data_IF_976365867642
#
_entry.id   IF_976365867642
#
_cell.length_a   1.000
_cell.length_b   1.000
_cell.length_c   1.000
_cell.angle_alpha   90.00
_cell.angle_beta   90.00
_cell.angle_gamma   90.00
#
_symmetry.space_group_name_H-M   'P 1'
#
loop_
_entity.id
_entity.type
_entity.pdbx_description
1 polymer ?
#
# COMPACT_ATOMS: atom_id res chain seq x y z
N UNK A 1 -11.04 9.17 12.67
CA UNK A 1 -9.93 8.70 13.86
C UNK A 1 -10.36 8.51 15.05
N UNK A 2 -10.30 7.37 15.56
CA UNK A 2 -11.33 7.50 17.27
C UNK A 2 -10.54 6.45 17.77
N UNK A 3 -11.29 5.48 18.70
CA UNK A 3 -10.73 4.73 19.53
C UNK A 3 -11.54 3.34 19.13
N UNK A 4 -10.83 2.19 19.27
CA UNK A 4 -11.69 0.62 19.38
C UNK A 4 -13.10 0.53 20.23
N UNK A 5 -12.91 0.82 21.26
CA UNK A 5 -14.05 0.23 22.14
C UNK A 5 -15.10 1.33 21.64
N UNK A 6 -16.25 0.75 22.01
CA UNK A 6 -17.74 1.37 21.79
C UNK A 6 -18.60 1.91 22.79
N UNK A 7 -17.57 3.35 23.21
CA UNK A 7 -17.70 4.29 24.73
C UNK A 7 -17.86 5.67 23.53
N UNK A 8 -18.44 6.46 24.74
CA UNK A 8 -18.76 7.86 24.11
C UNK A 8 -17.48 8.62 23.48
N UNK A 9 -16.63 8.37 24.92
CA UNK A 9 -15.34 9.32 24.54
C UNK A 9 -14.30 8.96 23.67
N UNK A 10 -14.39 7.17 23.49
CA UNK A 10 -13.42 6.87 22.45
C UNK A 10 -13.88 7.37 21.05
N UNK A 11 -15.43 7.38 20.94
CA UNK A 11 -15.72 7.61 19.57
C UNK A 11 -15.66 9.33 19.29
N UNK A 12 -15.27 9.96 19.78
CA UNK A 12 -14.56 11.73 19.89
C UNK A 12 -13.49 11.67 18.62
N UNK A 13 -13.16 12.68 17.80
CA UNK A 13 -11.92 12.84 16.90
C UNK A 13 -10.96 13.30 17.67
N UNK A 14 -10.08 12.32 17.55
CA UNK A 14 -8.95 12.37 18.16
C UNK A 14 -7.29 13.25 17.00
N UNK A 15 -6.86 14.01 17.06
CA UNK A 15 -6.07 14.31 15.60
C UNK A 15 -4.60 13.98 15.88
N UNK A 16 -4.47 13.70 16.82
CA UNK A 16 -2.86 13.16 17.52
C UNK A 16 -3.04 11.68 16.80
N UNK A 17 -3.93 10.91 16.85
CA UNK A 17 -3.84 9.39 16.07
C UNK A 17 -3.78 9.45 14.48
N UNK A 18 -3.51 10.79 14.08
CA UNK A 18 -2.63 10.64 12.46
C UNK A 18 -1.54 10.76 12.94
N UNK A 19 -0.29 11.43 13.57
CA UNK A 19 0.82 11.00 14.24
C UNK A 19 0.83 9.47 14.75
N UNK A 20 0.23 9.08 15.01
CA UNK A 20 0.30 8.08 15.66
C UNK A 20 0.32 6.77 14.15
N UNK A 21 -0.61 7.12 13.50
CA UNK A 21 -0.98 6.20 12.39
C UNK A 21 0.21 6.65 11.52
N UNK A 22 0.73 7.61 11.19
CA UNK A 22 2.45 7.92 10.26
C UNK A 22 3.26 6.88 11.28
N UNK A 23 3.39 7.20 12.57
CA UNK A 23 4.43 6.48 13.49
C UNK A 23 4.27 4.93 12.70
N UNK A 24 3.17 4.20 12.87
CA UNK A 24 3.46 2.72 13.07
C UNK A 24 3.31 2.51 11.29
N UNK A 25 2.68 3.10 10.37
CA UNK A 25 3.14 2.63 8.93
C UNK A 25 4.37 3.09 8.70
N UNK A 26 5.18 4.08 9.36
CA UNK A 26 6.70 4.38 8.83
C UNK A 26 7.40 3.00 9.53
N UNK A 27 7.04 2.51 10.67
CA UNK A 27 7.75 1.32 11.33
C UNK A 27 7.35 0.09 10.97
N UNK A 28 6.27 -0.21 10.50
CA UNK A 28 5.83 -1.47 9.87
C UNK A 28 6.85 -1.24 8.42
N UNK A 29 6.92 -0.23 7.48
CA UNK A 29 7.17 -0.81 6.04
C UNK A 29 9.04 -0.61 6.41
N UNK A 30 9.21 0.06 7.14
CA UNK A 30 10.72 -0.07 7.83
C UNK A 30 10.90 -1.83 8.17
N UNK A 31 10.21 -2.45 9.12
CA UNK A 31 10.25 -3.32 9.38
C UNK A 31 10.33 -4.22 7.96
N UNK A 32 8.93 -4.25 7.02
CA UNK A 32 8.80 -5.26 5.99
C UNK A 32 10.18 -5.56 5.06
N UNK A 33 10.65 -3.56 4.82
CA UNK A 33 12.29 -3.94 3.72
C UNK A 33 12.89 -4.11 4.59
N UNK A 34 13.37 -4.54 5.73
CA UNK A 34 14.43 -5.34 6.53
C UNK A 34 14.06 -7.07 6.26
N UNK A 35 13.20 -7.34 6.13
CA UNK A 35 12.62 -9.02 5.99
C UNK A 35 12.94 -9.05 4.77
N UNK A 36 12.27 -8.24 3.88
CA UNK A 36 12.46 -8.26 2.05
C UNK A 36 14.08 -8.75 1.79
N UNK A 37 15.07 -7.39 2.49
CA UNK A 37 16.34 -7.96 2.42
C UNK A 37 16.88 -8.66 3.63
N UNK A 38 15.75 -9.29 4.09
CA UNK A 38 16.90 -10.27 4.99
C UNK A 38 16.90 -11.84 4.36
N UNK A 39 15.89 -11.69 2.98
CA UNK A 39 16.02 -12.76 1.73
C UNK A 39 14.73 -13.78 2.21
N UNK A 40 13.47 -13.02 3.22
CA UNK A 40 12.37 -14.02 3.70
C UNK A 40 11.49 -13.86 2.30
N UNK A 41 11.96 -12.97 1.15
CA UNK A 41 10.91 -12.87 0.00
C UNK A 41 12.05 -13.87 -0.68
N UNK A 42 13.22 -14.38 -0.41
CA UNK A 42 13.58 -15.55 -1.67
C UNK A 42 13.15 -16.45 -2.53
N UNK A 43 12.70 -16.40 -3.43
CA UNK A 43 12.13 -17.59 -4.29
C UNK A 43 12.74 -18.90 -4.57
N UNK A 44 14.09 -19.00 -3.70
CA UNK A 44 14.91 -20.45 -4.14
C UNK A 44 14.58 -21.12 -2.65
N UNK A 45 13.84 -20.61 -1.65
CA UNK A 45 13.40 -21.13 -0.18
C UNK A 45 11.69 -21.61 -0.39
N UNK A 46 11.07 -22.33 -1.45
CA UNK A 46 10.35 -22.40 -1.37
C UNK A 46 9.15 -23.41 0.44
N UNK A 47 10.45 -24.01 1.05
CA UNK A 47 10.00 -24.29 2.01
C UNK A 47 9.61 -23.37 2.91
N UNK A 48 9.84 -21.91 2.69
CA UNK A 48 9.08 -20.73 3.13
C UNK A 48 7.68 -20.49 2.93
N UNK A 49 6.87 -21.24 1.92
CA UNK A 49 5.92 -21.21 1.59
C UNK A 49 4.98 -22.58 2.08
N UNK A 50 5.64 -23.54 2.64
CA UNK A 50 4.94 -24.37 3.53
C UNK A 50 4.33 -23.72 4.77
N UNK A 51 2.64 -23.30 4.42
CA UNK A 51 2.08 -23.23 5.05
C UNK A 51 1.38 -24.24 6.12
N UNK A 52 1.51 -23.90 7.28
CA UNK A 52 0.53 -24.59 8.13
C UNK A 52 -0.39 -25.46 8.13
N UNK A 53 -1.30 -24.29 7.72
CA UNK A 53 -2.77 -24.98 7.33
C UNK A 53 -3.34 -25.67 6.04
N UNK A 54 -2.22 -25.24 5.11
CA UNK A 54 -2.73 -26.43 3.73
C UNK A 54 -2.09 -27.76 3.84
N UNK A 55 -1.76 -28.12 5.17
CA UNK A 55 -1.56 -29.59 5.87
C UNK A 55 -2.67 -29.85 5.85
N UNK A 56 -3.96 -29.37 6.42
CA UNK A 56 -5.14 -29.90 6.90
C UNK A 56 -6.06 -29.70 5.46
N UNK A 57 -5.67 -29.05 4.29
CA UNK A 57 -6.36 -28.84 3.66
C UNK A 57 -7.08 -30.08 2.84
N UNK A 58 -8.26 -30.45 2.19
CA UNK A 58 -8.02 -31.69 1.20
C UNK A 58 -7.60 -31.47 -0.73
N UNK A 59 -7.08 -29.86 -0.30
CA UNK A 59 -6.23 -29.58 -1.95
C UNK A 59 -4.89 -30.00 -1.20
N UNK A 60 -4.03 -30.00 -0.64
CA UNK A 60 -2.68 -30.25 0.24
C UNK A 60 -1.82 -30.57 -1.00
N UNK A 61 -2.52 -32.26 -1.56
CA UNK A 61 -1.90 -32.22 -2.33
C UNK A 61 -1.37 -32.23 -4.18
N UNK A 62 -2.75 -30.97 -4.19
CA UNK A 62 -2.71 -29.92 -5.36
C UNK A 62 -1.04 -29.06 -5.10
N UNK A 63 -1.78 -28.39 -3.98
CA UNK A 63 -0.76 -27.20 -3.81
C UNK A 63 0.69 -27.56 -4.13
N UNK A 64 0.74 -28.58 -3.57
CA UNK A 64 2.37 -29.18 -3.12
C UNK A 64 2.75 -29.59 -4.73
N UNK A 65 1.63 -29.84 -5.42
CA UNK A 65 2.35 -30.33 -7.02
C UNK A 65 2.97 -28.77 -8.07
N UNK A 66 1.56 -28.15 -7.88
CA UNK A 66 2.05 -26.37 -8.18
C UNK A 66 3.19 -26.28 -7.48
N UNK A 67 3.42 -25.76 -6.17
CA UNK A 67 4.98 -25.63 -5.64
C UNK A 67 6.04 -26.14 -6.57
N UNK A 68 5.95 -27.31 -6.32
CA UNK A 68 7.28 -28.10 -7.14
C UNK A 68 7.20 -27.91 -8.80
N UNK A 69 6.14 -27.51 -9.00
CA UNK A 69 6.84 -27.35 -10.73
C UNK A 69 6.83 -26.05 -10.76
N UNK A 70 6.67 -24.62 -9.78
CA UNK A 70 7.56 -23.81 -9.91
C UNK A 70 8.58 -23.90 -9.12
N UNK A 71 8.88 -24.50 -8.09
CA UNK A 71 10.45 -24.97 -8.22
C UNK A 71 10.95 -25.18 -8.93
N UNK A 72 10.72 -26.52 -10.12
CA UNK A 72 11.51 -26.90 -10.87
C UNK A 72 11.43 -25.86 -12.12
N UNK A 73 11.17 -25.56 -12.53
CA UNK A 73 11.02 -24.28 -13.55
C UNK A 73 12.02 -23.15 -12.62
N UNK A 74 12.31 -22.73 -11.78
CA UNK A 74 13.10 -21.76 -11.37
C UNK A 74 14.35 -22.47 -11.37
N UNK A 75 14.74 -23.79 -10.88
CA UNK A 75 16.05 -24.41 -10.94
C UNK A 75 16.27 -25.03 -12.69
N UNK A 76 15.34 -24.64 -13.60
CA UNK A 76 15.75 -24.62 -14.86
C UNK A 76 16.02 -23.30 -15.47
N UNK A 77 15.57 -22.27 -15.16
CA UNK A 77 15.96 -21.13 -15.72
C UNK A 77 17.15 -20.72 -15.05
N UNK A 78 17.67 -20.76 -13.97
CA UNK A 78 18.76 -21.13 -13.13
C UNK A 78 20.38 -21.62 -13.94
N UNK A 79 19.78 -23.43 -13.81
CA UNK A 79 21.01 -23.76 -14.94
C UNK A 79 21.01 -23.09 -16.58
N UNK A 80 20.22 -22.19 -16.99
CA UNK A 80 20.25 -21.99 -17.97
C UNK A 80 21.52 -20.25 -17.93
N UNK A 81 21.05 -19.64 -17.01
CA UNK A 81 21.15 -18.26 -16.91
C UNK A 81 22.49 -17.88 -15.82
N UNK A 82 23.32 -18.66 -15.49
CA UNK A 82 24.31 -19.12 -14.57
C UNK A 82 24.52 -18.16 -13.30
N UNK A 83 23.92 -17.38 -12.91
CA UNK A 83 24.25 -16.07 -12.09
C UNK A 83 22.44 -15.72 -11.61
N UNK A 84 22.20 -16.11 -10.05
CA UNK A 84 21.12 -15.57 -9.84
C UNK A 84 20.99 -13.82 -8.95
N UNK A 85 21.50 -12.91 -9.91
CA UNK A 85 21.82 -11.69 -9.55
C UNK A 85 20.26 -10.87 -9.07
N UNK A 86 19.56 -11.12 -10.43
CA UNK A 86 18.17 -10.15 -10.01
C UNK A 86 16.88 -11.43 -9.59
N UNK A 87 16.74 -12.06 -9.16
CA UNK A 87 15.75 -12.87 -8.59
C UNK A 87 16.09 -12.89 -6.84
N UNK A 88 16.96 -12.37 -6.44
CA UNK A 88 17.22 -12.26 -5.06
C UNK A 88 16.20 -11.49 -4.40
N UNK A 89 15.85 -10.17 -4.87
CA UNK A 89 15.09 -9.26 -4.57
C UNK A 89 13.69 -8.85 -4.96
N UNK A 90 12.40 -9.18 -4.32
CA UNK A 90 11.46 -8.99 -4.60
C UNK A 90 11.11 -7.32 -3.97
N UNK A 91 10.74 -6.62 -5.01
CA UNK A 91 10.59 -5.12 -4.91
C UNK A 91 8.70 -5.12 -4.29
N UNK A 92 8.61 -4.72 -2.69
CA UNK A 92 7.52 -4.53 -2.56
C UNK A 92 6.71 -2.84 -2.24
N UNK A 93 5.66 -3.09 -2.38
CA UNK A 93 4.69 -1.85 -2.61
C UNK A 93 3.52 -2.16 -1.96
N UNK A 94 3.27 -0.36 -1.27
CA UNK A 94 2.39 -0.11 -0.31
C UNK A 94 1.36 0.07 -0.94
N UNK A 95 0.09 -0.25 -0.88
CA UNK A 95 -0.77 0.71 -0.96
C UNK A 95 -2.22 1.25 0.28
N UNK A 96 -3.10 2.16 0.46
CA UNK A 96 -4.05 2.52 1.05
C UNK A 96 -5.21 2.94 0.41
N UNK A 97 -6.36 3.28 1.39
CA UNK A 97 -7.43 4.27 0.45
C UNK A 97 -6.91 5.19 1.28
N UNK A 98 -6.83 6.47 0.21
CA UNK A 98 -7.00 7.93 0.27
C UNK A 98 -7.85 8.81 0.80
N UNK A 99 -8.71 7.84 2.19
CA UNK A 99 -10.13 8.35 2.44
C UNK A 99 -9.14 10.34 3.66
N UNK A 100 -8.14 10.11 4.19
CA UNK A 100 -8.29 11.23 5.02
C UNK A 100 -7.24 12.41 4.02
N UNK A 101 -8.02 13.04 3.72
CA UNK A 101 -7.29 14.41 2.65
C UNK A 101 -6.66 15.14 3.50
N UNK A 102 -6.59 15.75 4.36
CA UNK A 102 -5.90 15.85 5.46
C UNK A 102 -4.44 15.58 5.69
N UNK A 103 -4.29 14.53 5.87
CA UNK A 103 -3.14 13.10 6.23
C UNK A 103 -2.47 13.19 4.63
N UNK A 104 -3.12 13.08 3.43
CA UNK A 104 -2.29 12.98 2.19
C UNK A 104 -1.96 14.05 1.79
N UNK A 105 -2.68 15.14 2.03
CA UNK A 105 -2.06 17.05 1.81
C UNK A 105 -0.84 17.09 2.86
N UNK A 106 -0.77 16.53 3.64
CA UNK A 106 0.49 16.50 4.90
C UNK A 106 1.64 16.03 4.00
N UNK A 107 1.41 15.25 3.57
CA UNK A 107 2.69 14.28 2.73
C UNK A 107 3.05 14.33 1.79
N UNK A 108 1.92 15.21 0.71
CA UNK A 108 1.94 15.49 -0.66
C UNK A 108 3.51 16.08 -0.63
N UNK A 109 4.44 15.70 -1.67
CA UNK A 109 5.50 16.64 -1.83
C UNK A 109 5.92 17.04 -3.41
N UNK A 110 6.86 18.23 -3.54
CA UNK A 110 6.79 18.49 -4.75
C UNK A 110 8.17 18.13 -5.12
N UNK A 111 8.81 17.26 -6.48
CA UNK A 111 9.45 16.65 -6.83
C UNK A 111 10.31 17.59 -7.98
N UNK A 112 11.74 18.59 -7.60
CA UNK A 112 12.17 19.21 -8.54
C UNK A 112 12.95 18.86 -9.90
N UNK A 113 13.43 17.29 -10.06
CA UNK A 113 13.78 16.62 -10.55
C UNK A 113 12.91 16.00 -11.65
N UNK A 114 11.24 15.58 -10.84
CA UNK A 114 10.24 15.66 -12.30
C UNK A 114 9.28 16.36 -12.68
N UNK A 115 9.40 17.67 -11.80
CA UNK A 115 8.45 19.00 -12.14
C UNK A 115 7.60 18.40 -11.57
N UNK A 116 6.87 17.45 -10.12
CA UNK A 116 5.73 17.12 -10.50
C UNK A 116 5.04 16.78 -8.75
N UNK A 117 4.09 16.67 -8.77
CA UNK A 117 4.22 16.37 -7.25
C UNK A 117 3.46 14.99 -6.80
N UNK A 118 3.98 14.59 -5.87
CA UNK A 118 3.75 13.49 -5.52
C UNK A 118 3.09 13.09 -4.02
N UNK A 119 2.44 12.03 -3.83
CA UNK A 119 1.93 11.80 -2.51
C UNK A 119 2.95 10.78 -1.98
N UNK A 120 3.31 10.66 -0.95
CA UNK A 120 4.68 10.29 -0.29
C UNK A 120 3.90 8.76 0.73
N UNK A 121 2.76 9.16 0.92
CA UNK A 121 2.10 8.00 2.23
C UNK A 121 2.25 6.56 1.32
N UNK A 122 2.49 6.66 0.07
CA UNK A 122 2.39 5.31 -0.19
C UNK A 122 2.40 5.04 -1.75
N UNK A 123 2.81 3.75 -2.35
CA UNK A 123 2.92 4.03 -3.92
C UNK A 123 1.84 3.62 -4.22
N UNK A 124 0.55 3.33 -4.35
CA UNK A 124 -0.56 3.04 -4.62
C UNK A 124 -1.69 3.60 -3.99
N UNK A 125 -1.86 4.52 -3.73
CA UNK A 125 -3.42 5.01 -3.09
C UNK A 125 -4.58 4.78 -3.83
N UNK A 126 -5.62 3.99 -3.29
CA UNK A 126 -7.11 3.60 -3.48
C UNK A 126 -8.13 5.07 -3.70
N UNK A 127 -9.21 4.82 -4.33
CA UNK A 127 -10.36 6.08 -3.94
C UNK A 127 -11.70 4.75 -3.60
N UNK A 128 -12.27 4.62 -2.88
CA UNK A 128 -13.64 3.67 -2.86
C UNK A 128 -14.42 4.98 -3.26
N UNK A 129 -15.45 4.37 -3.85
CA UNK A 129 -16.66 4.74 -3.95
C UNK A 129 -17.65 4.69 -3.15
N UNK A 130 -17.25 5.28 -2.03
CA UNK A 130 -18.17 5.93 -0.53
C UNK A 130 -18.61 6.98 -1.20
N UNK A 131 -19.95 6.68 -1.61
CA UNK A 131 -20.98 7.67 -1.64
C UNK A 131 -21.37 8.03 -0.16
N UNK A 132 -20.90 9.34 0.04
CA UNK A 132 -21.10 10.18 0.92
C UNK A 132 -22.95 10.41 1.02
N UNK A 133 -23.26 9.79 2.08
CA UNK A 133 -24.83 10.06 2.48
C UNK A 133 -25.39 11.54 2.23
N UNK A 134 -24.42 12.42 2.41
CA UNK A 134 -24.75 14.20 2.12
C UNK A 134 -24.26 14.22 0.48
N UNK A 135 -24.44 13.75 -0.08
CA UNK A 135 -24.34 13.79 -1.58
C UNK A 135 -24.85 13.16 -2.53
N UNK A 136 -26.08 12.63 -1.98
CA UNK A 136 -27.40 12.35 -2.35
C UNK A 136 -27.99 13.64 -2.63
N UNK A 137 -27.76 14.86 -1.85
CA UNK A 137 -28.92 15.81 -1.88
C UNK A 137 -28.37 16.84 -2.98
N UNK A 138 -27.54 16.58 -3.65
CA UNK A 138 -27.30 18.17 -4.93
C UNK A 138 -27.30 16.88 -5.97
N UNK A 139 -28.33 16.53 -6.30
CA UNK A 139 -28.61 15.67 -8.29
C UNK A 139 -27.93 16.56 -9.02
N UNK A 140 -26.36 16.34 -9.28
CA UNK A 140 -25.68 16.66 -10.53
C UNK A 140 -24.23 16.40 -10.48
N UNK A 141 -24.02 14.74 -10.15
CA UNK A 141 -22.39 14.53 -10.14
C UNK A 141 -22.35 13.16 -11.52
N UNK A 142 -21.81 13.28 -12.35
CA UNK A 142 -21.70 12.52 -13.64
C UNK A 142 -20.04 11.81 -13.31
N UNK A 143 -20.04 11.11 -13.52
CA UNK A 143 -18.37 10.44 -13.67
C UNK A 143 -17.14 11.02 -13.70
N UNK A 144 -17.63 12.17 -15.12
CA UNK A 144 -16.58 12.42 -15.32
C UNK A 144 -15.86 14.48 -14.52
N UNK A 145 -16.73 14.49 -13.22
CA UNK A 145 -16.55 15.28 -12.24
C UNK A 145 -15.49 14.68 -11.43
N UNK A 146 -15.60 13.02 -11.07
CA UNK A 146 -14.83 13.17 -10.32
C UNK A 146 -12.98 12.62 -11.11
N UNK A 147 -13.10 12.98 -12.46
CA UNK A 147 -12.21 12.91 -13.57
C UNK A 147 -11.55 13.96 -13.34
N UNK A 148 -12.29 15.49 -13.05
CA UNK A 148 -12.09 16.89 -13.03
C UNK A 148 -11.41 17.17 -11.74
N UNK A 149 -11.87 16.28 -11.00
CA UNK A 149 -11.49 16.76 -9.21
C UNK A 149 -9.83 16.41 -9.30
N UNK A 150 -9.66 15.15 -9.55
CA UNK A 150 -8.46 14.28 -8.96
C UNK A 150 -7.49 15.04 -10.16
N UNK A 151 -7.65 15.15 -11.24
CA UNK A 151 -7.12 16.67 -12.13
C UNK A 151 -6.78 17.57 -11.65
N UNK A 152 -7.65 18.26 -10.97
CA UNK A 152 -7.72 19.99 -10.08
C UNK A 152 -6.44 19.61 -8.85
N UNK A 153 -7.09 18.48 -8.20
CA UNK A 153 -5.91 17.98 -7.12
C UNK A 153 -4.67 18.27 -7.61
N UNK A 154 -4.35 17.56 -8.95
CA UNK A 154 -3.33 17.54 -9.50
C UNK A 154 -2.17 18.73 -9.59
N UNK A 155 -3.11 20.07 -9.81
CA UNK A 155 -2.95 21.14 -10.28
C UNK A 155 -3.09 22.30 -9.72
N UNK A 156 -3.35 21.82 -8.19
CA UNK A 156 -3.32 23.09 -7.11
C UNK A 156 -1.94 23.84 -7.12
N UNK A 157 -1.30 24.76 -7.10
CA UNK A 157 -0.38 25.88 -6.20
C UNK A 157 -1.10 25.64 -4.90
N UNK A 158 0.47 25.17 -4.06
CA UNK A 158 0.07 25.51 -3.03
C UNK A 158 0.28 26.72 -1.88
N UNK A 159 -0.92 27.53 -1.49
CA UNK A 159 -0.74 28.97 -1.20
C UNK A 159 1.11 29.09 0.00
N UNK A 160 2.09 29.87 -0.64
CA UNK A 160 2.74 30.44 0.44
C UNK A 160 2.54 31.44 1.77
N UNK A 161 2.29 30.23 2.47
CA UNK A 161 2.74 31.15 3.71
C UNK A 161 3.79 32.36 3.80
N UNK A 162 3.99 32.95 3.63
CA UNK A 162 4.68 34.41 3.81
C UNK A 162 4.70 34.09 5.41
N UNK A 163 6.25 34.12 6.01
CA UNK A 163 6.75 34.60 6.75
C UNK A 163 6.75 35.95 6.68
N UNK A 164 5.97 36.66 7.77
CA UNK A 164 6.48 38.08 7.96
C UNK A 164 6.62 38.11 10.02
#
# INVERSE_FOLDING_TARGET
MNRLPFTAEDREPDPELMLRGYERAALTLNFVRSLIDGGFADLHHPENWDLEFVGESPMASEYHKLVQSVSDSLGFFESIEGDTVGTRRVEFYTCHEGLHLPYEQGQTRFLPHRDRWYDLTTHFPWMVCAQPTWMVLTSNFSAASVTRWALRLARMPVMNSSKD
#
